data_IF_369555575557
#
_entry.id   IF_369555575557
#
_cell.length_a   1.000
_cell.length_b   1.000
_cell.length_c   1.000
_cell.angle_alpha   90.00
_cell.angle_beta   90.00
_cell.angle_gamma   90.00
#
_symmetry.space_group_name_H-M   'P 1'
#
loop_
_entity.id
_entity.type
_entity.pdbx_description
1 polymer ?
#
# COMPACT_ATOMS: atom_id res chain seq x y z
N UNK A 1 -1.86 -2.56 11.13
CA UNK A 1 -3.68 -2.63 11.05
C UNK A 1 -4.29 -0.79 10.59
N UNK A 2 -3.53 0.02 11.45
CA UNK A 2 -3.55 1.48 10.92
C UNK A 2 -3.29 1.66 9.62
N UNK A 3 -1.91 1.06 8.60
CA UNK A 3 -1.54 1.65 7.61
C UNK A 3 -2.74 1.36 6.89
N UNK A 4 -3.47 -0.01 6.96
CA UNK A 4 -4.64 -0.66 6.39
C UNK A 4 -5.25 0.76 6.17
N UNK A 5 -5.58 0.94 6.63
CA UNK A 5 -6.91 2.12 7.07
C UNK A 5 -6.67 3.09 6.18
N UNK A 6 -5.59 3.59 6.52
CA UNK A 6 -4.71 4.84 5.45
C UNK A 6 -4.61 4.66 3.84
N UNK A 7 -3.91 3.49 3.91
CA UNK A 7 -3.98 2.96 2.55
C UNK A 7 -5.26 2.97 1.87
N UNK A 8 -6.25 2.37 2.45
CA UNK A 8 -7.44 2.47 1.68
C UNK A 8 -8.28 3.20 1.47
N UNK A 9 -8.23 4.36 2.29
CA UNK A 9 -8.28 6.15 2.56
C UNK A 9 -7.67 6.62 1.04
N UNK A 10 -6.28 6.22 1.27
CA UNK A 10 -5.52 7.32 0.20
C UNK A 10 -6.02 6.18 -1.26
N UNK A 11 -6.13 5.19 -1.23
CA UNK A 11 -6.84 4.77 -2.43
C UNK A 11 -8.30 5.29 -2.73
N UNK A 12 -9.44 5.48 -2.31
CA UNK A 12 -10.51 5.71 -2.38
C UNK A 12 -10.34 7.70 -2.64
N UNK A 13 -9.12 7.92 -2.28
CA UNK A 13 -9.02 9.78 -2.78
C UNK A 13 -8.31 10.10 -4.29
N UNK A 14 -7.59 9.03 -4.37
CA UNK A 14 -6.61 9.30 -5.69
C UNK A 14 -6.82 8.48 -6.73
N UNK A 15 -5.97 8.58 -7.84
CA UNK A 15 -6.22 7.95 -8.93
C UNK A 15 -4.15 6.81 -9.50
N UNK A 16 -3.55 7.84 -8.30
CA UNK A 16 -1.77 7.35 -8.66
C UNK A 16 -1.75 6.60 -7.25
N UNK A 17 -0.76 5.88 -6.76
CA UNK A 17 -0.09 5.36 -5.81
C UNK A 17 1.55 5.57 -6.08
N UNK A 18 2.21 6.64 -5.24
CA UNK A 18 3.95 6.83 -5.81
C UNK A 18 4.56 5.99 -4.19
N UNK A 19 5.19 4.98 -4.72
CA UNK A 19 6.31 4.48 -3.20
C UNK A 19 7.94 4.95 -3.21
N UNK A 20 8.56 4.91 -2.60
CA UNK A 20 9.67 4.67 -2.56
C UNK A 20 10.29 3.84 -1.00
N UNK A 21 11.53 3.00 -1.38
CA UNK A 21 12.11 2.74 -0.12
C UNK A 21 12.44 4.11 0.70
N UNK A 22 12.77 4.10 1.99
CA UNK A 22 13.15 5.83 2.56
C UNK A 22 14.27 4.85 3.58
N UNK A 23 14.38 3.53 4.10
CA UNK A 23 14.91 3.36 5.13
C UNK A 23 14.81 3.04 6.22
N UNK A 24 13.49 3.62 6.39
CA UNK A 24 12.63 3.11 7.52
C UNK A 24 11.49 2.05 7.52
N UNK A 25 11.07 2.42 5.57
CA UNK A 25 10.32 1.37 5.63
C UNK A 25 9.41 2.05 3.55
N UNK A 26 8.28 2.15 3.46
CA UNK A 26 7.58 2.67 2.39
C UNK A 26 7.18 3.81 2.42
N UNK A 27 7.95 5.02 1.57
CA UNK A 27 7.56 6.18 1.73
C UNK A 27 6.60 5.97 0.44
N UNK A 28 5.07 6.58 0.97
CA UNK A 28 3.48 6.31 -0.03
C UNK A 28 3.23 7.54 -0.03
N UNK A 29 2.81 8.16 -1.31
CA UNK A 29 2.46 9.17 -1.59
C UNK A 29 0.83 8.98 -2.84
N UNK A 30 0.07 9.48 -2.39
CA UNK A 30 -1.18 9.07 -2.65
C UNK A 30 -1.66 10.45 -4.01
N UNK A 31 -2.00 10.20 -5.00
CA UNK A 31 -1.82 11.38 -5.74
C UNK A 31 -3.01 11.62 -6.59
N UNK A 32 -3.57 12.64 -6.57
CA UNK A 32 -4.89 12.63 -7.49
C UNK A 32 -4.45 14.29 -8.86
N UNK A 33 -4.81 13.93 -10.13
CA UNK A 33 -4.59 15.07 -10.87
C UNK A 33 -3.42 15.67 -11.05
N UNK A 34 -2.07 15.26 -10.24
CA UNK A 34 -1.23 15.62 -10.07
C UNK A 34 -1.09 16.09 -8.68
N UNK A 35 -1.45 16.40 -7.69
CA UNK A 35 -1.87 16.84 -6.10
C UNK A 35 -1.56 15.79 -5.43
N UNK A 36 -0.79 16.09 -4.46
CA UNK A 36 -0.56 14.37 -3.11
C UNK A 36 -1.90 14.76 -2.25
N UNK A 37 -2.62 13.81 -2.29
CA UNK A 37 -3.83 14.21 -1.18
C UNK A 37 -3.28 13.39 0.12
N UNK A 38 -2.65 12.37 0.26
CA UNK A 38 -2.04 11.62 1.92
C UNK A 38 -0.64 11.09 1.46
N UNK A 39 0.12 11.22 2.18
CA UNK A 39 1.65 10.66 2.21
C UNK A 39 1.63 10.30 3.78
N UNK A 40 2.61 8.69 3.83
CA UNK A 40 2.96 8.25 4.59
C UNK A 40 3.84 7.49 4.53
N UNK A 41 4.62 7.21 5.64
CA UNK A 41 5.95 5.72 5.28
C UNK A 41 5.07 4.90 6.04
N UNK A 42 5.02 2.94 5.62
CA UNK A 42 4.98 2.35 5.83
C UNK A 42 5.82 1.64 6.57
N UNK A 43 5.92 1.26 7.80
CA UNK A 43 6.84 0.93 8.21
C UNK A 43 6.39 -0.82 8.66
N UNK A 44 5.36 -1.38 8.56
CA UNK A 44 5.43 -2.87 8.41
C UNK A 44 5.71 -3.47 7.61
N UNK A 45 6.81 -4.08 7.14
CA UNK A 45 7.63 -4.75 6.35
C UNK A 45 6.61 -5.55 5.88
N UNK A 46 5.91 -5.97 6.02
CA UNK A 46 4.98 -7.10 5.34
C UNK A 46 4.08 -6.24 4.49
N UNK A 47 3.44 -5.37 5.02
CA UNK A 47 2.50 -4.17 4.08
C UNK A 47 3.59 -4.15 3.30
N UNK A 48 4.52 -3.02 3.21
CA UNK A 48 5.54 -2.90 2.33
C UNK A 48 5.77 -3.54 1.67
N UNK A 49 6.04 -4.80 1.67
CA UNK A 49 6.70 -5.86 0.51
C UNK A 49 5.23 -5.92 -0.40
N UNK A 50 4.30 -6.48 0.43
CA UNK A 50 3.28 -6.45 -0.60
C UNK A 50 2.70 -5.73 -1.55
N UNK A 51 2.70 -4.13 -0.57
CA UNK A 51 2.08 -3.02 -1.49
C UNK A 51 3.39 -2.61 -2.74
N UNK A 52 4.73 -3.48 -2.02
CA UNK A 52 5.53 -2.59 -3.25
C UNK A 52 5.64 -3.36 -4.70
N UNK A 53 5.10 -4.94 -4.44
CA UNK A 53 4.38 -5.78 -5.51
C UNK A 53 2.93 -5.27 -6.54
N UNK A 54 2.43 -4.56 -6.27
CA UNK A 54 1.21 -3.74 -7.01
C UNK A 54 1.63 -2.92 -8.41
N UNK A 55 3.10 -2.22 -8.30
CA UNK A 55 3.60 -1.08 -9.18
C UNK A 55 4.72 -1.81 -10.13
N UNK A 56 5.17 -0.73 -10.85
CA UNK A 56 6.29 -0.81 -11.44
C UNK A 56 6.93 0.06 -11.11
N UNK A 57 8.89 0.48 -10.65
CA UNK A 57 9.73 1.18 -10.54
C UNK A 57 8.94 2.51 -10.00
N UNK A 58 8.21 1.95 -8.46
CA UNK A 58 7.63 3.12 -7.97
C UNK A 58 6.27 3.58 -8.17
N UNK A 59 5.20 3.15 -9.05
CA UNK A 59 4.39 3.39 -9.07
C UNK A 59 3.19 2.59 -9.19
N UNK A 60 2.25 2.74 -8.62
CA UNK A 60 1.10 2.25 -9.09
C UNK A 60 0.20 3.24 -9.81
N UNK A 61 -0.27 2.95 -11.04
CA UNK A 61 -0.92 3.76 -11.88
C UNK A 61 -1.83 3.03 -12.47
N UNK A 62 -2.73 3.51 -13.26
CA UNK A 62 -4.12 2.85 -14.55
C UNK A 62 -4.56 1.68 -13.62
N UNK A 63 -4.38 0.89 -14.51
CA UNK A 63 -4.25 -0.68 -14.24
C UNK A 63 -4.64 -0.98 -12.98
N UNK A 64 -3.28 -1.23 -12.78
CA UNK A 64 -2.62 -1.32 -11.42
C UNK A 64 -3.08 -1.16 -10.28
N UNK A 65 -3.60 0.50 -10.38
CA UNK A 65 -4.29 1.15 -9.15
C UNK A 65 -5.66 0.63 -9.39
N UNK A 66 -6.41 0.38 -9.86
CA UNK A 66 -7.99 -0.01 -10.43
C UNK A 66 -7.83 -1.26 -9.85
N UNK A 67 -6.79 -2.22 -10.23
CA UNK A 67 -7.06 -3.67 -9.50
C UNK A 67 -6.80 -3.91 -7.92
N UNK A 68 -5.87 -2.88 -7.21
CA UNK A 68 -5.45 -2.46 -5.79
C UNK A 68 -6.44 -2.15 -5.11
N UNK A 69 -7.37 -0.99 -5.57
CA UNK A 69 -8.85 -0.72 -5.29
C UNK A 69 -9.68 -1.40 -4.58
N UNK A 70 -9.89 -2.04 -6.20
CA UNK A 70 -11.13 -3.12 -6.15
C UNK A 70 -11.29 -4.31 -5.41
N UNK A 71 -8.99 -4.64 -5.64
CA UNK A 71 -9.68 -5.76 -4.51
C UNK A 71 -8.64 -5.58 -3.38
N UNK A 72 -9.24 -4.43 -2.95
CA UNK A 72 -8.15 -3.85 -1.82
C UNK A 72 -8.84 -5.04 0.05
N UNK A 73 -10.27 -5.62 -0.15
CA UNK A 73 -10.79 -6.29 0.91
C UNK A 73 -9.45 -7.43 0.99
N UNK A 74 -9.46 -8.03 -0.49
CA UNK A 74 -8.18 -9.78 -0.55
C UNK A 74 -6.73 -8.98 0.04
N UNK A 75 -6.42 -8.15 -0.36
CA UNK A 75 -5.12 -7.38 -0.12
C UNK A 75 -5.16 -6.99 1.55
N UNK A 76 -5.96 -6.82 2.19
CA UNK A 76 -5.90 -6.39 3.53
C UNK A 76 -6.01 -8.11 4.45
N UNK A 77 -6.82 -8.72 3.54
CA UNK A 77 -6.91 -10.38 4.22
C UNK A 77 -5.40 -11.19 3.98
N UNK A 78 -4.80 -10.82 2.70
CA UNK A 78 -3.55 -11.43 2.31
C UNK A 78 -2.11 -10.88 3.59
N UNK A 79 -2.45 -9.44 3.85
CA UNK A 79 -1.29 -9.01 4.99
C UNK A 79 -1.69 -10.05 5.87
N UNK A 80 -2.76 -9.57 6.51
CA UNK A 80 -3.10 -10.36 7.79
C UNK A 80 -2.65 -11.79 8.12
N UNK A 81 -3.36 -12.45 7.35
CA UNK A 81 -3.44 -13.71 7.18
C UNK A 81 -1.36 -13.99 7.48
N UNK A 82 -0.59 -13.36 6.73
CA UNK A 82 0.70 -13.54 6.79
C UNK A 82 1.26 -13.11 7.63
N UNK A 83 0.55 -11.71 8.42
CA UNK A 83 1.23 -11.77 9.80
C UNK A 83 0.64 -12.70 10.98
N UNK A 84 -0.10 -12.95 11.16
CA UNK A 84 -0.46 -13.81 11.64
C UNK A 84 0.07 -14.95 11.75
N UNK A 85 0.42 -15.69 10.54
CA UNK A 85 1.40 -16.88 10.32
C UNK A 85 2.75 -16.43 11.17
N UNK A 86 3.31 -15.62 10.83
CA UNK A 86 4.62 -15.18 11.10
C UNK A 86 4.77 -14.95 13.43
N UNK A 87 4.11 -14.61 13.48
CA UNK A 87 3.73 -14.32 14.86
C UNK A 87 3.29 -16.03 14.97
N UNK A 88 2.81 -16.56 14.62
CA UNK A 88 2.52 -18.01 15.03
C UNK A 88 3.62 -19.03 15.06
N UNK A 89 4.36 -18.91 14.18
CA UNK A 89 5.60 -19.41 14.17
C UNK A 89 6.71 -19.18 14.97
N UNK A 90 6.95 -17.81 15.56
CA UNK A 90 7.55 -17.16 16.51
C UNK A 90 7.69 -18.17 17.80
#
# INVERSE_FOLDING_TARGET
MKELERIENGLKSSHTLLYKNDGQGLACSFVNGGLVVDSFVIEDEVIAEALAKKGVNGVVEGSNFNMLKSNYDWFSLHVKSKKLYETLKS
#
